data_IF_527521000216
#
_entry.id   IF_527521000216
#
_cell.length_a   1.000
_cell.length_b   1.000
_cell.length_c   1.000
_cell.angle_alpha   90.00
_cell.angle_beta   90.00
_cell.angle_gamma   90.00
#
_symmetry.space_group_name_H-M   'P 1'
#
loop_
_entity.id
_entity.type
_entity.pdbx_description
1 polymer ?
#
# COMPACT_ATOMS: atom_id res chain seq x y z
N UNK A 1 19.51 18.32 8.08
CA UNK A 1 18.68 17.82 8.03
C UNK A 1 19.40 16.53 7.71
N UNK A 2 18.95 15.82 8.60
CA UNK A 2 18.60 14.38 8.61
C UNK A 2 18.17 13.62 7.76
N UNK A 3 18.93 12.36 6.83
CA UNK A 3 18.55 12.13 6.09
C UNK A 3 17.12 10.94 6.51
N UNK A 4 16.34 10.68 6.51
CA UNK A 4 15.23 10.08 6.80
C UNK A 4 15.54 8.40 6.08
N UNK A 5 16.18 7.96 6.69
CA UNK A 5 16.52 6.61 5.99
C UNK A 5 15.45 5.73 5.87
N UNK A 6 14.84 5.56 4.62
CA UNK A 6 13.60 4.88 4.56
C UNK A 6 13.84 3.20 5.01
N UNK A 7 13.32 2.63 5.86
CA UNK A 7 13.38 1.31 6.63
C UNK A 7 13.32 0.36 5.19
N UNK A 8 13.79 -0.76 4.32
CA UNK A 8 13.59 -1.30 3.54
C UNK A 8 13.17 -2.48 3.60
N UNK A 9 11.84 -3.34 3.06
CA UNK A 9 12.28 -4.73 3.33
C UNK A 9 11.97 -5.29 1.80
N UNK A 10 12.29 -6.79 2.28
CA UNK A 10 12.51 -7.25 0.63
C UNK A 10 10.94 -7.66 0.06
N UNK A 11 10.24 -7.74 0.37
CA UNK A 11 9.09 -8.27 -0.03
C UNK A 11 7.35 -7.50 1.46
N UNK A 12 6.14 -7.83 0.46
CA UNK A 12 5.27 -7.23 1.20
C UNK A 12 5.04 -8.02 2.70
N UNK A 13 5.05 -9.17 2.90
CA UNK A 13 4.82 -10.12 3.65
C UNK A 13 5.91 -10.04 4.83
N UNK A 14 7.18 -10.07 4.15
CA UNK A 14 8.14 -9.68 5.79
C UNK A 14 7.88 -8.20 6.35
N UNK A 15 7.74 -7.32 5.33
CA UNK A 15 6.81 -6.27 5.95
C UNK A 15 5.96 -5.68 6.88
N UNK A 16 4.67 -6.49 6.51
CA UNK A 16 3.58 -6.78 7.52
C UNK A 16 3.51 -7.59 8.61
N UNK A 17 4.63 -8.74 8.67
CA UNK A 17 4.55 -9.32 9.26
C UNK A 17 5.58 -8.72 10.93
N UNK A 18 6.93 -8.12 10.35
CA UNK A 18 7.46 -7.17 11.39
C UNK A 18 6.88 -6.23 11.54
N UNK A 19 5.72 -5.25 11.15
CA UNK A 19 4.89 -4.50 11.84
C UNK A 19 4.08 -4.68 12.69
N UNK A 20 3.38 -5.72 12.49
CA UNK A 20 2.45 -7.06 13.35
C UNK A 20 3.33 -6.77 14.59
N UNK A 21 4.31 -8.11 14.32
CA UNK A 21 5.31 -7.91 15.42
C UNK A 21 5.70 -6.61 16.38
N UNK A 22 6.32 -5.77 15.74
CA UNK A 22 6.19 -3.89 16.87
C UNK A 22 5.27 -3.79 17.68
N UNK A 23 4.14 -3.57 16.97
CA UNK A 23 3.00 -3.76 17.65
C UNK A 23 2.37 -4.41 18.83
N UNK A 24 2.32 -5.66 18.73
CA UNK A 24 2.91 -6.73 19.94
C UNK A 24 3.29 -6.50 21.11
N UNK A 25 4.65 -6.13 20.57
CA UNK A 25 6.20 -5.83 21.69
C UNK A 25 5.85 -4.43 22.41
N UNK A 26 5.20 -3.36 21.19
CA UNK A 26 5.61 -1.96 21.44
C UNK A 26 7.09 -1.53 20.89
N UNK A 27 7.53 -2.02 20.54
CA UNK A 27 8.99 -1.46 19.59
C UNK A 27 9.25 -0.47 20.30
N UNK A 28 10.15 -0.01 20.97
CA UNK A 28 10.20 1.26 21.64
C UNK A 28 11.39 2.02 20.55
N UNK A 29 11.71 1.61 19.45
CA UNK A 29 12.34 2.64 18.49
C UNK A 29 11.00 2.86 17.78
N UNK A 30 9.61 2.97 17.95
CA UNK A 30 8.84 3.27 17.56
C UNK A 30 7.96 4.18 18.09
N UNK A 31 7.56 5.21 17.86
CA UNK A 31 6.58 6.41 18.75
C UNK A 31 5.48 5.93 18.89
N UNK A 32 4.87 4.86 19.47
CA UNK A 32 3.46 4.38 19.78
C UNK A 32 2.77 5.68 20.59
N UNK A 33 1.43 5.88 20.12
CA UNK A 33 0.56 6.04 21.06
C UNK A 33 -0.82 5.69 21.32
N UNK A 34 -0.97 5.26 22.64
CA UNK A 34 -2.25 4.47 22.90
C UNK A 34 -3.37 5.36 23.22
N UNK A 35 -4.29 5.23 22.91
CA UNK A 35 -5.74 6.07 22.75
C UNK A 35 -6.45 5.21 23.03
N UNK A 36 -7.41 4.50 24.32
CA UNK A 36 -8.59 4.12 24.71
C UNK A 36 -7.66 2.45 24.01
N UNK A 37 -8.36 1.62 23.98
CA UNK A 37 -8.02 0.48 23.38
C UNK A 37 -7.26 0.46 22.19
N UNK A 38 -6.77 1.30 21.80
CA UNK A 38 -5.83 1.11 20.20
C UNK A 38 -4.61 1.73 20.38
N UNK A 39 -3.72 0.70 19.55
CA UNK A 39 -2.52 1.64 19.76
C UNK A 39 -2.16 1.85 18.04
N UNK A 40 -1.57 3.33 17.84
CA UNK A 40 -1.45 4.09 16.92
C UNK A 40 -0.09 4.37 16.48
N UNK A 41 0.08 4.28 15.12
CA UNK A 41 1.38 4.78 14.65
C UNK A 41 1.16 5.70 13.18
N UNK A 42 1.84 6.79 13.88
CA UNK A 42 1.45 8.38 12.75
C UNK A 42 3.09 8.13 11.84
N UNK A 43 2.40 8.85 10.87
CA UNK A 43 3.59 9.66 10.08
C UNK A 43 4.88 8.40 9.16
N UNK A 44 4.41 7.14 9.08
CA UNK A 44 5.45 6.23 8.85
C UNK A 44 5.62 5.99 7.66
N UNK A 45 7.09 5.89 7.07
CA UNK A 45 7.51 5.87 5.55
C UNK A 45 8.39 4.66 5.61
N UNK A 46 8.05 3.72 4.60
CA UNK A 46 8.69 2.03 4.22
C UNK A 46 8.65 1.74 3.20
N UNK A 47 9.37 1.42 2.37
CA UNK A 47 10.36 1.12 1.13
C UNK A 47 9.79 -0.69 0.56
N UNK A 48 9.69 -1.67 -0.33
CA UNK A 48 9.05 -2.37 -0.24
C UNK A 48 9.88 -2.88 -1.90
N UNK A 49 11.25 -3.85 -1.57
CA UNK A 49 12.13 -3.83 -2.84
C UNK A 49 11.67 -4.60 -3.99
N UNK A 50 10.14 -5.37 -3.32
CA UNK A 50 9.56 -6.71 -4.37
C UNK A 50 7.91 -6.65 -3.69
N UNK A 51 7.62 -6.08 -3.99
CA UNK A 51 6.31 -5.69 -3.64
C UNK A 51 5.17 -7.05 -4.08
N UNK A 52 5.62 -8.45 -3.50
CA UNK A 52 4.62 -9.64 -4.09
C UNK A 52 4.25 -10.13 -2.45
N UNK A 53 3.09 -10.61 -2.72
CA UNK A 53 2.67 -11.69 -2.08
C UNK A 53 2.62 -13.05 -2.48
N UNK A 54 3.17 -13.62 -1.44
CA UNK A 54 3.33 -14.80 -1.92
C UNK A 54 1.54 -15.74 -2.39
N UNK A 55 1.80 -16.70 -3.47
CA UNK A 55 0.57 -17.18 -4.10
C UNK A 55 -0.04 -17.75 -2.40
N UNK A 56 0.57 -18.39 -2.09
CA UNK A 56 0.36 -19.48 -0.46
C UNK A 56 -0.39 -18.23 0.47
N UNK A 57 -0.35 -17.21 0.40
CA UNK A 57 -1.03 -16.26 1.16
C UNK A 57 -2.39 -16.81 1.07
N UNK A 58 -2.85 -17.12 2.57
CA UNK A 58 -4.29 -17.72 2.34
C UNK A 58 -5.36 -16.40 3.22
N UNK A 59 -5.60 -15.46 1.87
CA UNK A 59 -6.67 -14.27 2.64
C UNK A 59 -8.06 -15.06 3.14
N UNK A 60 -8.35 -15.95 2.45
CA UNK A 60 -9.70 -16.27 3.17
C UNK A 60 -9.88 -16.95 4.51
N UNK A 61 -8.80 -17.62 5.27
CA UNK A 61 -8.04 -18.35 6.18
C UNK A 61 -7.90 -16.82 7.27
N UNK A 62 -7.11 -16.06 6.35
CA UNK A 62 -6.84 -14.65 7.61
C UNK A 62 -7.73 -13.39 7.79
N UNK A 63 -8.83 -13.38 6.30
CA UNK A 63 -9.35 -12.47 6.83
C UNK A 63 -11.01 -12.88 6.53
N UNK A 64 -11.06 -13.81 6.79
CA UNK A 64 -12.80 -14.40 5.89
C UNK A 64 -13.67 -13.50 4.85
N UNK A 65 -11.95 -13.22 3.78
CA UNK A 65 -12.61 -12.32 2.37
C UNK A 65 -12.67 -13.83 1.42
N UNK A 66 -13.39 -13.62 0.38
CA UNK A 66 -13.60 -14.68 -0.56
C UNK A 66 -12.76 -13.36 -1.53
N UNK A 67 -12.25 -14.03 -2.69
CA UNK A 67 -11.86 -13.57 -3.69
C UNK A 67 -12.62 -12.86 -4.49
N UNK A 68 -14.30 -12.90 -4.62
CA UNK A 68 -14.71 -12.29 -5.25
C UNK A 68 -15.49 -10.83 -4.40
N UNK A 69 -15.10 -10.99 -3.37
CA UNK A 69 -15.73 -9.70 -2.20
C UNK A 69 -14.38 -8.80 -2.35
N UNK A 70 -13.17 -9.42 -2.46
CA UNK A 70 -11.46 -8.60 -2.74
C UNK A 70 -12.00 -8.04 -4.23
N UNK A 71 -12.21 -8.73 -5.26
CA UNK A 71 -12.48 -7.97 -6.73
C UNK A 71 -13.18 -6.65 -6.96
N UNK A 72 -14.54 -7.00 -5.81
CA UNK A 72 -15.28 -6.17 -5.62
C UNK A 72 -14.77 -4.60 -4.91
N UNK A 73 -14.06 -4.80 -3.67
CA UNK A 73 -13.30 -3.93 -3.13
C UNK A 73 -12.47 -3.05 -4.15
N UNK A 74 -11.67 -3.63 -4.82
CA UNK A 74 -10.69 -3.24 -5.85
C UNK A 74 -11.83 -2.32 -7.09
N UNK A 75 -12.75 -2.64 -7.42
CA UNK A 75 -13.41 -2.30 -8.53
C UNK A 75 -14.11 -0.63 -7.30
N UNK A 76 -13.88 -0.66 -6.38
CA UNK A 76 -15.01 0.23 -5.83
C UNK A 76 -13.50 1.61 -5.57
N UNK A 77 -12.41 1.38 -6.23
CA UNK A 77 -11.53 2.45 -6.03
C UNK A 77 -10.78 2.84 -7.16
N UNK A 78 -10.95 2.54 -7.91
CA UNK A 78 -10.70 2.63 -9.44
C UNK A 78 -11.34 2.24 -10.38
N UNK A 79 -11.67 2.17 -11.51
CA UNK A 79 -12.55 1.96 -12.78
C UNK A 79 -11.31 1.09 -13.60
N UNK A 80 -11.62 0.84 -14.32
CA UNK A 80 -11.29 -0.36 -15.18
C UNK A 80 -10.47 0.69 -16.41
N UNK A 81 -11.25 1.56 -16.85
CA UNK A 81 -10.87 2.48 -17.99
C UNK A 81 -9.94 3.42 -17.18
N UNK A 82 -9.65 3.92 -16.09
CA UNK A 82 -8.93 5.14 -15.89
C UNK A 82 -7.52 4.09 -15.34
N UNK A 83 -7.18 2.92 -15.00
CA UNK A 83 -6.39 2.00 -14.99
C UNK A 83 -5.52 1.58 -16.60
N UNK A 84 -6.67 1.12 -17.79
CA UNK A 84 -5.88 1.19 -18.88
C UNK A 84 -5.28 2.96 -19.51
N UNK A 85 -6.11 3.74 -19.36
CA UNK A 85 -5.44 5.05 -19.90
C UNK A 85 -4.23 5.37 -18.98
N UNK A 86 -3.31 4.69 -18.15
CA UNK A 86 -3.19 5.10 -17.17
C UNK A 86 -1.92 4.69 -17.51
N UNK A 87 -2.04 3.12 -17.96
CA UNK A 87 -0.64 2.04 -18.62
C UNK A 87 -0.63 2.51 -19.88
N UNK A 88 -1.55 3.10 -20.60
CA UNK A 88 -1.27 3.47 -22.12
C UNK A 88 -0.28 4.46 -22.05
N UNK A 89 -0.30 5.75 -21.21
CA UNK A 89 -0.06 7.00 -21.07
C UNK A 89 2.15 6.59 -20.40
N UNK A 90 1.73 5.34 -19.52
CA UNK A 90 3.05 4.80 -19.20
C UNK A 90 3.95 4.37 -20.00
N UNK A 91 3.31 3.81 -20.62
CA UNK A 91 4.04 2.62 -21.83
C UNK A 91 4.51 3.56 -23.31
N UNK A 92 3.10 4.47 -23.47
CA UNK A 92 3.84 5.17 -24.69
C UNK A 92 5.06 6.60 -24.14
N UNK A 93 5.23 6.87 -23.22
CA UNK A 93 6.19 7.32 -22.38
C UNK A 93 7.62 6.47 -22.03
N UNK A 94 7.96 5.48 -22.14
CA UNK A 94 8.43 4.77 -21.82
C UNK A 94 10.43 4.82 -22.63
N UNK A 95 10.43 5.87 -22.76
CA UNK A 95 11.60 6.41 -23.45
C UNK A 95 11.63 7.92 -23.60
N UNK A 96 10.84 8.23 -23.23
CA UNK A 96 10.56 10.38 -22.67
C UNK A 96 10.96 10.30 -21.62
N UNK A 97 11.64 10.66 -20.74
CA UNK A 97 11.69 11.52 -19.68
C UNK A 97 10.92 11.56 -18.05
N UNK A 98 11.55 10.90 -17.34
CA UNK A 98 11.02 10.54 -15.58
C UNK A 98 9.70 11.68 -15.35
N UNK A 99 8.92 11.29 -15.77
CA UNK A 99 7.51 12.44 -15.48
C UNK A 99 7.16 11.18 -14.01
N UNK A 100 6.23 11.48 -13.47
CA UNK A 100 5.76 10.89 -12.50
C UNK A 100 3.80 11.08 -13.15
N UNK A 101 3.39 10.08 -12.64
CA UNK A 101 2.13 9.74 -13.37
C UNK A 101 1.51 10.05 -11.86
N UNK A 102 0.48 10.37 -11.56
CA UNK A 102 -0.45 9.96 -10.25
C UNK A 102 -2.23 9.49 -10.59
N UNK A 103 -1.88 8.94 -9.67
CA UNK A 103 -3.34 8.17 -9.61
C UNK A 103 -4.18 8.27 -8.36
N UNK A 104 -5.08 9.26 -8.32
CA UNK A 104 -6.29 9.22 -7.08
C UNK A 104 -7.25 8.29 -7.41
N UNK A 105 -7.08 7.77 -5.50
CA UNK A 105 -8.02 6.55 -5.29
C UNK A 105 -9.04 6.97 -4.99
N UNK A 106 -10.51 7.11 -5.33
CA UNK A 106 -11.53 7.72 -4.92
C UNK A 106 -12.78 6.26 -4.66
N UNK A 107 -13.17 6.05 -3.30
CA UNK A 107 -14.06 5.21 -3.16
C UNK A 107 -15.47 5.64 -3.53
N UNK A 108 -15.80 5.30 -4.78
CA UNK A 108 -16.75 5.22 -5.62
C UNK A 108 -18.23 5.85 -4.63
N UNK A 109 -18.27 5.21 -3.76
CA UNK A 109 -19.54 5.13 -2.93
C UNK A 109 -19.91 5.85 -1.55
N UNK A 110 -18.67 6.40 -1.40
CA UNK A 110 -18.31 7.48 -0.39
C UNK A 110 -18.68 9.09 -0.35
N UNK A 111 -20.16 9.03 -0.01
CA UNK A 111 -20.53 10.69 0.26
C UNK A 111 -20.10 11.06 1.14
N UNK A 112 -19.04 11.01 2.08
CA UNK A 112 -18.21 11.32 3.10
C UNK A 112 -16.82 12.07 3.09
N UNK A 113 -15.97 12.93 3.19
CA UNK A 113 -14.98 13.84 3.14
C UNK A 113 -14.21 12.84 4.44
N UNK A 114 -12.98 12.37 4.23
CA UNK A 114 -12.56 11.87 5.09
C UNK A 114 -12.73 10.32 5.36
N UNK A 115 -13.77 9.15 4.55
CA UNK A 115 -13.58 8.34 4.84
C UNK A 115 -12.48 7.35 3.70
N UNK A 116 -11.83 7.90 2.39
CA UNK A 116 -10.83 6.74 2.32
C UNK A 116 -9.67 6.88 2.83
N UNK A 117 -9.53 5.20 3.25
CA UNK A 117 -7.97 5.37 3.68
C UNK A 117 -6.86 5.26 2.63
N UNK A 118 -7.16 5.08 1.33
CA UNK A 118 -6.63 4.93 0.33
C UNK A 118 -6.73 6.53 -0.34
N UNK A 119 -5.74 7.36 -0.60
CA UNK A 119 -5.15 8.91 -1.21
C UNK A 119 -4.85 8.49 -2.32
N UNK A 120 -3.82 7.81 -2.91
CA UNK A 120 -2.67 8.15 -4.54
C UNK A 120 -2.11 7.20 -4.39
N UNK A 121 -1.72 7.31 -5.58
CA UNK A 121 -0.58 6.54 -6.19
C UNK A 121 0.30 7.14 -6.83
N UNK A 122 1.93 7.72 -7.22
CA UNK A 122 2.81 7.71 -8.51
C UNK A 122 3.44 7.39 -8.70
N UNK A 123 3.24 6.73 -9.95
CA UNK A 123 4.15 5.93 -10.53
C UNK A 123 5.14 6.71 -11.02
N UNK A 124 6.81 6.19 -10.85
CA UNK A 124 7.79 7.28 -11.14
C UNK A 124 8.82 6.22 -12.40
N UNK A 125 8.68 6.54 -13.02
CA UNK A 125 10.13 5.93 -14.19
C UNK A 125 11.50 6.89 -14.17
N UNK A 126 12.42 6.91 -13.14
CA UNK A 126 13.55 7.50 -12.96
C UNK A 126 14.36 7.09 -14.36
N UNK A 127 15.63 7.87 -15.29
CA UNK A 127 15.93 7.81 -16.59
C UNK A 127 17.04 7.46 -15.84
N UNK A 128 17.81 5.98 -16.63
CA UNK A 128 18.82 4.75 -16.26
C UNK A 128 18.55 3.68 -14.90
N UNK A 129 17.52 4.03 -14.43
CA UNK A 129 17.38 2.89 -13.50
C UNK A 129 16.51 1.64 -13.95
N UNK A 130 16.89 0.54 -14.08
CA UNK A 130 15.98 -0.51 -14.19
C UNK A 130 14.48 -0.88 -13.59
N UNK A 131 14.40 -0.27 -12.50
CA UNK A 131 13.25 -0.65 -11.58
C UNK A 131 12.20 0.53 -11.50
N UNK A 132 11.40 0.63 -12.22
CA UNK A 132 10.31 1.57 -11.71
C UNK A 132 10.06 1.35 -10.32
N UNK A 133 9.34 3.07 -9.88
CA UNK A 133 9.37 2.71 -8.35
C UNK A 133 8.28 3.51 -7.99
N UNK A 134 6.68 3.24 -7.74
CA UNK A 134 5.33 3.52 -7.17
C UNK A 134 5.67 4.25 -5.60
N UNK A 135 5.49 5.54 -5.45
CA UNK A 135 4.70 5.88 -4.07
C UNK A 135 3.69 5.56 -3.72
N UNK A 136 3.23 5.43 -3.01
CA UNK A 136 1.66 5.22 -2.20
C UNK A 136 1.46 6.24 -0.99
N UNK A 137 0.16 7.13 -0.99
CA UNK A 137 -0.27 7.61 -0.36
C UNK A 137 -1.38 6.72 0.99
N UNK A 138 -1.27 6.46 1.85
CA UNK A 138 -2.38 5.94 2.92
C UNK A 138 -2.93 6.82 3.90
N UNK A 139 -3.94 7.38 3.91
CA UNK A 139 -4.45 7.80 5.41
C UNK A 139 -4.70 7.17 6.98
N UNK A 140 -5.08 5.86 6.24
CA UNK A 140 -5.05 5.25 7.70
C UNK A 140 -5.15 3.57 7.35
N UNK A 141 -4.36 3.06 7.92
CA UNK A 141 -4.71 1.27 7.47
C UNK A 141 -4.36 0.42 8.67
N UNK A 142 -5.35 -0.06 9.38
CA UNK A 142 -5.71 -1.42 10.52
C UNK A 142 -4.43 -2.84 10.07
N UNK A 143 -3.43 -2.75 10.75
CA UNK A 143 -2.59 -3.57 10.49
C UNK A 143 -2.76 -5.17 10.72
N UNK A 144 -3.51 -5.66 11.55
CA UNK A 144 -4.05 -6.85 11.19
C UNK A 144 -4.43 -7.36 10.31
N UNK A 145 -5.86 -6.73 10.03
CA UNK A 145 -6.74 -7.34 8.67
C UNK A 145 -6.28 -6.17 7.45
N UNK A 146 -6.86 -5.29 7.48
CA UNK A 146 -6.21 -4.07 6.38
C UNK A 146 -5.34 -3.86 5.70
N UNK A 147 -4.31 -3.68 6.48
CA UNK A 147 -2.81 -3.73 5.79
C UNK A 147 -2.48 -4.56 4.46
N UNK A 148 -2.39 -5.43 4.74
CA UNK A 148 -2.04 -6.47 3.78
C UNK A 148 -3.14 -6.85 2.68
N UNK A 149 -4.12 -6.09 2.96
CA UNK A 149 -5.12 -5.94 1.74
C UNK A 149 -5.18 -4.69 0.80
N UNK A 150 -4.68 -3.98 1.47
CA UNK A 150 -4.00 -2.47 0.96
C UNK A 150 -2.52 -2.96 0.07
N UNK A 151 -1.80 -3.55 0.74
CA UNK A 151 -0.58 -4.15 -0.26
C UNK A 151 -0.59 -4.75 -1.58
N UNK A 152 -1.47 -5.74 -1.41
CA UNK A 152 -1.95 -7.02 -2.13
C UNK A 152 -2.67 -5.38 -3.15
N UNK A 153 -3.89 -4.94 -3.04
CA UNK A 153 -4.46 -3.98 -3.86
C UNK A 153 -2.95 -3.07 -5.01
N UNK A 154 -2.31 -2.26 -3.93
CA UNK A 154 -1.28 -1.87 -4.76
C UNK A 154 0.03 -2.56 -5.59
N UNK A 155 0.13 -3.47 -5.10
CA UNK A 155 0.67 -4.72 -5.99
C UNK A 155 -0.18 -4.77 -7.29
N UNK A 156 -1.36 -5.06 -7.12
CA UNK A 156 -1.84 -5.94 -8.39
C UNK A 156 -2.23 -4.81 -9.31
N UNK A 157 -2.28 -2.90 -8.77
CA UNK A 157 -2.55 -2.05 -9.67
C UNK A 157 -0.67 -1.43 -10.29
N UNK A 158 0.16 -1.52 -9.58
CA UNK A 158 1.55 -1.74 -10.26
C UNK A 158 1.75 -2.89 -11.28
N UNK A 159 1.23 -4.01 -11.13
CA UNK A 159 1.28 -4.72 -11.77
C UNK A 159 1.00 -5.04 -13.57
N UNK A 160 -0.34 -4.38 -13.18
CA UNK A 160 -1.41 -3.91 -13.90
C UNK A 160 -0.57 -2.58 -15.09
N UNK A 161 -0.32 -1.65 -14.34
CA UNK A 161 0.11 -0.34 -14.98
C UNK A 161 1.51 -0.74 -15.49
N UNK A 162 2.14 -1.65 -15.12
CA UNK A 162 3.64 -1.86 -15.43
C UNK A 162 3.78 -3.22 -16.30
N UNK A 163 2.67 -3.90 -16.53
CA UNK A 163 2.69 -5.66 -17.33
C UNK A 163 3.51 -6.26 -16.70
N UNK A 164 3.95 -6.00 -15.55
CA UNK A 164 5.17 -6.33 -14.80
C UNK A 164 5.41 -6.51 -13.20
N UNK A 165 5.93 -7.43 -13.17
CA UNK A 165 6.02 -7.22 -11.31
C UNK A 165 7.59 -7.01 -10.65
N UNK A 166 8.35 -6.65 -11.68
CA UNK A 166 9.76 -5.93 -11.07
C UNK A 166 9.75 -3.96 -10.55
N UNK A 167 9.12 -3.95 -9.53
CA UNK A 167 9.19 -2.73 -9.54
C UNK A 167 9.58 -2.58 -7.80
N UNK A 168 9.67 -1.22 -7.28
CA UNK A 168 9.92 -1.21 -5.93
C UNK A 168 8.19 -0.32 -5.80
N UNK A 169 7.79 0.19 -3.95
CA UNK A 169 7.21 0.68 -3.44
C UNK A 169 7.35 1.65 -2.49
N UNK A 170 6.83 2.34 -2.18
CA UNK A 170 7.39 3.54 -0.92
C UNK A 170 5.74 3.87 -0.85
N UNK A 171 5.82 3.73 1.26
CA UNK A 171 4.63 3.47 1.32
C UNK A 171 4.48 5.11 2.23
N UNK A 172 3.88 5.65 2.40
CA UNK A 172 4.05 7.04 3.09
C UNK A 172 2.13 6.95 4.26
N UNK A 173 2.45 6.63 5.03
CA UNK A 173 1.54 6.00 5.85
C UNK A 173 1.14 7.18 6.81
N UNK A 174 -0.17 7.82 7.46
CA UNK A 174 -0.11 9.11 8.17
C UNK A 174 -0.32 7.84 9.43
N UNK A 175 -1.29 7.28 9.06
CA UNK A 175 -1.79 6.62 10.34
C UNK A 175 -1.82 4.93 10.04
N UNK A 176 -0.99 4.39 11.08
CA UNK A 176 -1.45 2.71 11.19
C UNK A 176 -1.70 2.43 12.75
N UNK A 177 -2.51 1.98 13.32
CA UNK A 177 -3.68 1.08 13.50
C UNK A 177 -3.60 0.18 14.40
N UNK A 178 -3.41 -0.26 15.54
CA UNK A 178 -4.07 -1.67 16.26
C UNK A 178 -5.42 -1.45 16.86
N UNK A 179 -6.80 -2.26 16.54
CA UNK A 179 -7.60 -2.53 17.21
C UNK A 179 -7.87 -3.79 18.21
N UNK A 180 -7.31 -3.38 19.61
CA UNK A 180 -7.12 -4.45 20.36
C UNK A 180 -8.47 -5.20 20.54
N UNK A 181 -9.87 -4.89 20.07
CA UNK A 181 -10.77 -5.02 20.26
C UNK A 181 -11.14 -6.70 19.57
N UNK A 182 -10.11 -7.22 19.03
CA UNK A 182 -10.15 -8.45 17.66
C UNK A 182 -9.28 -9.53 18.53
N UNK A 183 -8.78 -9.29 19.53
CA UNK A 183 -8.01 -10.26 20.26
C UNK A 183 -8.37 -10.69 21.06
N UNK A 184 -10.10 -10.95 21.65
CA UNK A 184 -10.85 -11.49 22.44
C UNK A 184 -11.73 -12.21 22.19
#
# INVERSE_FOLDING_TARGET
MGRNNIKWYSDSLSFWEKINEAFLIADENLNFVCKGRATYLYDYVVGIKKPKLDSKFDFGRHFNYTISKWKSLVANYISREELNNLAIEILAEENKNSRGYALALQFQNNHGHGKNCLLSMVFSRRPGKTKPNICVFLRASEITKRLICDLLLFQRIGEYVYGHNNFKMVFHINQMFNDNTVLL
#
